data_IF_061791040998
#
_entry.id   IF_061791040998
#
_cell.length_a   1.000
_cell.length_b   1.000
_cell.length_c   1.000
_cell.angle_alpha   90.00
_cell.angle_beta   90.00
_cell.angle_gamma   90.00
#
_symmetry.space_group_name_H-M   'P 1'
#
loop_
_entity.id
_entity.type
_entity.pdbx_description
1 polymer ?
#
# COMPACT_ATOMS: atom_id res chain seq x y z
N UNK A 1 -4.88 -16.11 -17.40
CA UNK A 1 -3.83 -16.21 -16.76
C UNK A 1 -4.30 -16.13 -15.13
N UNK A 2 -5.44 -15.15 -15.04
CA UNK A 2 -6.02 -14.85 -13.38
C UNK A 2 -7.29 -15.96 -12.74
N UNK A 3 -6.96 -16.99 -13.70
CA UNK A 3 -8.01 -18.13 -13.02
C UNK A 3 -7.58 -18.71 -11.79
N UNK A 4 -6.06 -18.93 -12.29
CA UNK A 4 -5.16 -19.83 -11.06
C UNK A 4 -4.75 -18.84 -9.83
N UNK A 5 -4.65 -17.64 -9.79
CA UNK A 5 -4.29 -16.68 -8.90
C UNK A 5 -5.39 -16.77 -7.79
N UNK A 6 -5.05 -17.24 -6.11
CA UNK A 6 -6.08 -17.38 -5.13
C UNK A 6 -5.57 -16.03 -4.53
N UNK A 7 -7.01 -15.54 -3.50
CA UNK A 7 -7.09 -14.20 -2.93
C UNK A 7 -6.18 -13.77 -2.07
N UNK A 8 -5.39 -14.86 -1.12
CA UNK A 8 -4.53 -14.62 -0.88
C UNK A 8 -3.01 -14.32 -1.91
N UNK A 9 -2.92 -15.33 -2.84
CA UNK A 9 -1.59 -14.87 -3.95
C UNK A 9 -1.36 -13.20 -4.21
N UNK A 10 -2.92 -12.77 -4.43
CA UNK A 10 -3.67 -11.44 -5.23
C UNK A 10 -3.35 -10.59 -4.20
N UNK A 11 -3.44 -10.60 -3.07
CA UNK A 11 -2.97 -9.55 -1.73
C UNK A 11 -2.07 -9.42 -1.54
N UNK A 12 -1.12 -10.46 -1.72
CA UNK A 12 0.64 -10.77 -1.72
C UNK A 12 0.85 -9.49 -2.69
N UNK A 13 0.75 -10.05 -4.09
CA UNK A 13 0.84 -9.25 -5.11
C UNK A 13 0.89 -7.71 -4.73
N UNK A 14 -0.10 -7.19 -4.00
CA UNK A 14 -0.66 -5.68 -4.26
C UNK A 14 0.80 -5.23 -2.93
N UNK A 15 1.49 -6.08 -2.25
CA UNK A 15 2.26 -5.43 -1.94
C UNK A 15 3.78 -6.14 -2.30
N UNK A 16 3.60 -6.41 -3.58
CA UNK A 16 5.13 -6.13 -3.85
C UNK A 16 6.20 -4.74 -4.15
N UNK A 17 7.28 -4.70 -3.81
CA UNK A 17 7.18 -3.70 -4.65
C UNK A 17 7.80 -3.25 -5.91
N UNK A 18 7.97 -1.99 -6.30
CA UNK A 18 7.38 -1.32 -8.12
C UNK A 18 6.33 -2.06 -8.63
N UNK A 19 5.84 -3.34 -8.47
CA UNK A 19 4.85 -3.52 -9.72
C UNK A 19 3.43 -3.69 -8.15
N UNK A 20 3.51 -3.51 -7.08
CA UNK A 20 1.96 -3.85 -6.73
C UNK A 20 0.98 -3.02 -6.47
N UNK A 21 1.36 -1.85 -6.96
CA UNK A 21 0.31 -0.76 -7.65
C UNK A 21 -0.28 -1.63 -8.60
N UNK A 22 0.74 -1.89 -9.50
CA UNK A 22 -0.10 -2.33 -11.01
C UNK A 22 -1.19 -3.80 -10.19
N UNK A 23 -0.65 -4.55 -9.48
CA UNK A 23 -1.33 -5.67 -8.98
C UNK A 23 -2.86 -4.92 -8.23
N UNK A 24 -2.81 -4.39 -7.33
CA UNK A 24 -3.58 -3.59 -6.66
C UNK A 24 -4.81 -2.68 -7.86
N UNK A 25 -4.20 -2.37 -8.43
CA UNK A 25 -5.50 -1.78 -9.50
C UNK A 25 -6.35 -3.07 -10.15
N UNK A 26 -5.80 -3.96 -11.04
CA UNK A 26 -5.82 -5.44 -11.30
C UNK A 26 -7.07 -5.96 -10.48
N UNK A 27 -6.70 -6.00 -8.88
CA UNK A 27 -7.66 -6.54 -8.21
C UNK A 27 -8.92 -6.19 -7.96
N UNK A 28 -8.79 -4.23 -8.05
CA UNK A 28 -9.70 -3.44 -7.52
C UNK A 28 -10.30 -3.40 -9.15
N UNK A 29 -9.90 -3.75 -10.40
CA UNK A 29 -10.81 -3.98 -11.75
C UNK A 29 -11.35 -5.03 -11.65
N UNK A 30 -11.11 -5.74 -11.56
CA UNK A 30 -11.30 -7.25 -11.44
C UNK A 30 -13.03 -7.87 -10.39
N UNK A 31 -13.95 -7.79 -11.64
CA UNK A 31 -15.27 -8.56 -11.29
C UNK A 31 -15.14 -9.72 -10.59
N UNK A 32 -13.91 -10.42 -10.63
CA UNK A 32 -13.95 -11.70 -9.62
C UNK A 32 -13.52 -11.53 -7.89
N UNK A 33 -12.60 -10.20 -7.74
CA UNK A 33 -12.39 -9.93 -6.68
C UNK A 33 -13.32 -9.09 -6.05
N UNK A 34 -14.58 -8.52 -6.89
CA UNK A 34 -15.30 -7.63 -6.30
C UNK A 34 -16.31 -8.34 -4.46
N UNK A 35 -16.70 -9.52 -4.66
CA UNK A 35 -17.46 -9.63 -3.52
C UNK A 35 -15.78 -10.12 -2.40
N UNK A 36 -14.49 -10.45 -2.78
CA UNK A 36 -13.50 -10.62 -1.75
C UNK A 36 -13.76 -9.62 -1.00
N UNK A 37 -13.63 -8.93 0.31
CA UNK A 37 -13.63 -8.23 1.18
C UNK A 37 -12.18 -7.62 1.23
N UNK A 38 -11.44 -9.03 1.24
CA UNK A 38 -10.09 -9.17 2.30
C UNK A 38 -8.98 -8.75 1.28
N UNK A 39 -9.18 -9.48 -0.41
CA UNK A 39 -8.21 -9.07 -1.30
C UNK A 39 -8.35 -7.62 -1.83
N UNK A 40 -9.35 -6.91 -1.84
CA UNK A 40 -9.80 -5.28 -2.10
C UNK A 40 -9.52 -4.84 -0.80
N UNK A 41 -9.68 -4.93 0.26
CA UNK A 41 -8.94 -3.91 1.16
C UNK A 41 -7.07 -4.01 1.38
N UNK A 42 -6.38 -5.40 0.61
CA UNK A 42 -5.10 -5.52 0.74
C UNK A 42 -4.90 -4.65 -0.39
N UNK A 43 -5.93 -4.96 -1.49
CA UNK A 43 -5.44 -3.77 -2.65
C UNK A 43 -4.88 -2.40 -2.59
N UNK A 44 -6.38 -1.82 -1.82
CA UNK A 44 -6.36 -0.63 -1.63
C UNK A 44 -5.55 0.16 -0.67
N UNK A 45 -4.81 -1.00 0.75
CA UNK A 45 -3.71 -0.54 1.46
C UNK A 45 -2.44 -0.50 0.91
N UNK A 46 -2.33 -1.28 0.00
CA UNK A 46 -1.23 -1.43 -0.84
C UNK A 46 -1.00 -0.34 -1.55
N UNK A 47 -1.94 0.26 -2.28
CA UNK A 47 -2.04 1.13 -3.30
C UNK A 47 -2.00 2.64 -2.35
N UNK A 48 -2.45 2.81 -1.22
CA UNK A 48 -2.36 4.15 -0.50
C UNK A 48 -1.00 3.92 0.32
N UNK A 49 -0.01 2.62 0.50
CA UNK A 49 1.06 2.95 1.12
C UNK A 49 2.06 2.96 -0.17
N UNK A 50 1.53 2.79 -1.66
CA UNK A 50 2.58 3.12 -2.94
C UNK A 50 2.50 4.82 -2.80
N UNK A 51 1.44 5.22 -3.07
CA UNK A 51 0.82 6.56 -2.73
C UNK A 51 1.98 7.36 -1.59
N UNK A 52 1.94 7.05 -0.78
CA UNK A 52 2.85 7.41 0.87
C UNK A 52 4.15 7.18 0.38
N UNK A 53 4.58 6.48 -0.47
CA UNK A 53 6.02 6.57 -1.03
C UNK A 53 6.32 7.34 -2.07
N UNK A 54 5.48 7.64 -2.94
CA UNK A 54 5.62 8.73 -3.80
C UNK A 54 5.40 9.58 -3.04
N UNK A 55 4.87 10.25 -1.93
CA UNK A 55 4.67 11.39 -1.27
C UNK A 55 6.15 11.44 -0.67
N UNK A 56 6.60 10.89 -0.23
CA UNK A 56 8.15 10.62 0.62
C UNK A 56 9.09 11.22 -0.34
N UNK A 57 9.06 10.70 -1.80
CA UNK A 57 9.84 10.64 -2.87
C UNK A 57 9.78 11.61 -3.39
N UNK A 58 8.42 12.30 -3.80
CA UNK A 58 8.51 13.60 -5.00
C UNK A 58 8.14 14.70 -4.25
N UNK A 59 8.03 14.98 -2.70
CA UNK A 59 7.49 16.02 -1.57
C UNK A 59 8.30 15.76 -0.85
N UNK A 60 8.37 14.89 0.12
CA UNK A 60 9.47 15.24 1.22
C UNK A 60 10.71 14.83 1.02
N UNK A 61 11.55 14.59 0.07
CA UNK A 61 12.92 14.57 -0.03
C UNK A 61 13.09 15.84 -0.69
N UNK A 62 12.28 16.15 -2.34
CA UNK A 62 12.45 17.64 -2.66
C UNK A 62 12.58 19.13 -1.87
N UNK A 63 11.70 18.69 -0.68
CA UNK A 63 11.05 19.67 0.10
C UNK A 63 12.87 19.64 1.01
N UNK A 64 13.03 18.91 1.79
CA UNK A 64 14.50 18.17 2.63
C UNK A 64 15.33 18.78 1.77
N UNK A 65 15.39 18.48 0.17
CA UNK A 65 17.18 19.42 -0.14
C UNK A 65 17.15 21.12 -0.82
N UNK A 66 16.09 21.28 -0.86
CA UNK A 66 15.74 22.63 -1.66
C UNK A 66 15.68 24.03 -0.58
N UNK A 67 15.54 23.45 0.65
CA UNK A 67 15.98 24.75 1.64
C UNK A 67 17.77 23.96 2.10
N UNK A 68 18.27 24.94 2.62
CA UNK A 68 19.53 24.74 3.67
C UNK A 68 18.94 24.18 4.94
N UNK A 69 17.92 22.92 4.54
CA UNK A 69 17.16 22.53 5.71
C UNK A 69 18.01 21.78 6.86
N UNK A 70 18.10 22.49 8.32
CA UNK A 70 19.07 21.90 9.08
C UNK A 70 19.08 20.55 9.43
N UNK A 71 19.84 19.55 9.94
CA UNK A 71 20.48 18.27 9.77
C UNK A 71 19.13 17.33 10.22
N UNK A 72 18.07 18.22 11.59
CA UNK A 72 16.93 17.26 11.56
C UNK A 72 16.06 17.13 10.81
N UNK A 73 15.90 18.20 10.08
CA UNK A 73 15.07 17.74 8.73
C UNK A 73 15.34 16.59 7.31
N UNK A 74 16.26 16.74 7.26
CA UNK A 74 17.13 15.36 6.34
C UNK A 74 17.15 14.38 6.92
N UNK A 75 17.30 14.19 8.40
CA UNK A 75 16.80 12.84 9.19
C UNK A 75 15.64 12.25 8.93
N UNK A 76 14.47 13.29 9.19
CA UNK A 76 13.10 13.31 9.68
C UNK A 76 12.80 12.67 8.00
N UNK A 77 13.33 13.37 6.89
CA UNK A 77 13.20 12.80 5.39
C UNK A 77 13.11 11.24 5.72
N UNK A 78 14.67 11.02 5.71
CA UNK A 78 15.33 9.42 6.21
C UNK A 78 14.57 8.59 6.64
N UNK A 79 14.03 8.60 7.54
CA UNK A 79 13.49 8.28 8.77
C UNK A 79 11.97 8.08 8.25
N UNK A 80 11.55 8.67 8.12
CA UNK A 80 9.68 8.46 7.09
C UNK A 80 10.22 7.91 5.82
N UNK A 81 11.42 7.55 5.06
CA UNK A 81 11.26 6.92 4.16
C UNK A 81 11.46 5.68 4.66
N UNK A 82 12.30 5.14 5.92
CA UNK A 82 12.76 4.00 5.96
C UNK A 82 11.19 3.69 6.92
N UNK A 83 10.42 3.99 6.98
CA UNK A 83 9.10 3.62 8.58
C UNK A 83 8.17 3.18 7.19
N UNK A 84 8.13 3.57 5.93
CA UNK A 84 7.30 3.38 5.06
C UNK A 84 7.96 2.39 4.35
N UNK A 85 9.00 2.10 4.17
CA UNK A 85 9.50 0.80 3.25
C UNK A 85 9.55 -0.52 4.05
N UNK A 86 9.88 -0.05 6.05
CA UNK A 86 9.42 -1.03 7.33
C UNK A 86 8.19 -1.65 6.88
N UNK A 87 7.23 -0.63 7.46
CA UNK A 87 6.07 -0.84 7.05
C UNK A 87 5.23 -2.05 5.87
N UNK A 88 5.81 -1.33 4.54
CA UNK A 88 5.80 -2.72 3.38
C UNK A 88 6.00 -3.77 3.41
N UNK A 89 7.77 -3.94 3.42
CA UNK A 89 8.32 -5.25 4.21
C UNK A 89 7.42 -5.76 5.32
N UNK A 90 7.22 -5.08 6.33
CA UNK A 90 6.11 -5.90 7.08
C UNK A 90 4.71 -6.36 6.75
N UNK A 91 4.24 -5.39 5.67
CA UNK A 91 3.29 -6.03 5.18
C UNK A 91 2.63 -7.38 4.02
N UNK A 92 3.67 -7.06 3.30
CA UNK A 92 4.36 -8.34 2.54
C UNK A 92 4.97 -9.64 3.16
N UNK A 93 5.17 -9.48 4.47
CA UNK A 93 5.78 -10.45 5.40
C UNK A 93 4.17 -11.13 5.82
N UNK A 94 3.57 -9.92 6.49
CA UNK A 94 2.32 -10.94 7.29
C UNK A 94 1.05 -11.11 6.31
N UNK A 95 1.28 -10.52 4.95
CA UNK A 95 -0.05 -11.12 4.22
C UNK A 95 0.16 -12.50 3.15
N UNK A 96 1.79 -12.88 3.06
CA UNK A 96 2.40 -14.41 3.03
C UNK A 96 2.10 -15.17 3.62
N UNK A 97 2.15 -14.89 4.86
CA UNK A 97 1.56 -15.83 6.38
C UNK A 97 0.62 -15.96 6.13
N UNK A 98 -0.50 -14.90 5.54
CA UNK A 98 -1.73 -15.62 5.64
C UNK A 98 -2.94 -14.85 7.17
N UNK A 99 -1.65 -13.52 7.57
CA UNK A 99 -2.15 -12.44 8.65
C UNK A 99 -2.70 -11.95 7.98
N UNK A 100 -4.57 -11.29 8.52
CA UNK A 100 -5.27 -9.96 8.41
C UNK A 100 -4.50 -8.97 9.23
N UNK A 101 -3.71 -7.94 8.38
CA UNK A 101 -3.14 -6.96 9.69
C UNK A 101 -3.51 -5.78 8.37
N UNK A 102 -4.14 -4.45 9.77
CA UNK A 102 -4.13 -3.58 8.70
C UNK A 102 -3.94 -2.37 9.66
N UNK A 103 -2.77 -1.78 8.90
CA UNK A 103 -2.03 -0.82 9.40
C UNK A 103 -3.08 0.46 10.12
N UNK A 104 -2.79 1.04 10.72
CA UNK A 104 -4.22 2.08 11.45
C UNK A 104 -5.02 3.08 10.70
N UNK A 105 -3.63 3.81 10.21
CA UNK A 105 -4.24 5.01 9.46
C UNK A 105 -5.11 4.58 7.88
N UNK A 106 -3.95 3.72 7.02
CA UNK A 106 -4.08 3.37 5.43
C UNK A 106 -4.98 2.11 5.41
N UNK A 107 -5.17 1.41 6.54
CA UNK A 107 -6.63 0.29 6.70
C UNK A 107 -7.85 0.93 6.99
N UNK A 108 -7.63 2.02 7.79
CA UNK A 108 -8.85 2.48 7.93
C UNK A 108 -9.65 3.48 6.56
N UNK A 109 -8.72 3.67 5.51
CA UNK A 109 -8.86 4.32 4.72
C UNK A 109 -9.37 2.97 4.02
N UNK A 110 -8.64 2.47 3.44
CA UNK A 110 -8.92 1.14 2.94
C UNK A 110 -10.36 0.46 3.06
N UNK A 111 -10.75 0.73 4.39
CA UNK A 111 -11.87 0.02 5.01
C UNK A 111 -13.09 0.49 4.39
N UNK A 112 -13.18 2.33 4.24
CA UNK A 112 -14.11 2.97 3.96
C UNK A 112 -14.30 2.73 2.33
N UNK A 113 -12.76 2.84 1.73
CA UNK A 113 -12.88 2.73 -0.02
C UNK A 113 -13.41 1.72 -0.61
N UNK A 114 -12.99 0.12 0.57
CA UNK A 114 -14.17 -1.20 0.03
C UNK A 114 -15.57 -0.61 0.59
N UNK A 115 -15.92 -0.29 1.34
CA UNK A 115 -17.29 0.20 1.55
C UNK A 115 -18.08 0.97 0.73
N UNK A 116 -17.21 2.07 0.57
CA UNK A 116 -17.57 3.42 -0.80
C UNK A 116 -17.77 2.17 -1.97
N UNK A 117 -17.20 1.60 -2.61
CA UNK A 117 -17.23 0.56 -3.76
C UNK A 117 -18.01 -0.21 -3.77
N UNK A 118 -19.34 -0.57 -2.45
CA UNK A 118 -19.53 -1.32 -2.69
C UNK A 118 -21.40 -0.99 -2.54
N UNK A 119 -21.39 0.54 -2.81
CA UNK A 119 -22.56 1.33 -2.84
C UNK A 119 -23.19 1.22 -4.00
N UNK A 120 -23.76 0.97 -4.55
CA UNK A 120 -24.26 0.78 -6.15
C UNK A 120 -24.91 2.29 -6.83
#
# INVERSE_FOLDING_TARGET
>A
MLRDVSPRTAAVLCYVPLLGWVAAIVVLASPRFLRDRIARLHAFQGLYLFVAWLLVEMVVKPLAWIGEAPGPARAIGGLLHLAVFGAWIFMLIKTSQGEFYSLPVLGELAERSVAEQRQP
#
